data_IF_493819821826
#
_entry.id   IF_493819821826
#
_cell.length_a   1.000
_cell.length_b   1.000
_cell.length_c   1.000
_cell.angle_alpha   90.00
_cell.angle_beta   90.00
_cell.angle_gamma   90.00
#
_symmetry.space_group_name_H-M   'P 1'
#
loop_
_entity.id
_entity.type
_entity.pdbx_description
1 polymer ?
#
# COMPACT_ATOMS: atom_id res chain seq x y z
N UNK A 1 7.14 0.27 18.34
CA UNK A 1 7.04 -0.50 16.97
C UNK A 1 6.96 0.57 15.81
N UNK A 2 7.66 0.38 15.21
CA UNK A 2 8.12 1.78 14.11
C UNK A 2 7.20 0.82 13.02
N UNK A 3 5.94 1.55 12.28
CA UNK A 3 5.11 0.90 11.12
C UNK A 3 5.75 1.29 9.88
N UNK A 4 6.02 1.84 9.78
CA UNK A 4 7.41 2.54 8.74
C UNK A 4 8.17 1.79 8.25
N UNK A 5 9.12 0.28 8.98
CA UNK A 5 10.13 0.13 8.21
C UNK A 5 9.58 -1.69 8.42
N UNK A 6 9.25 -2.13 7.08
CA UNK A 6 8.93 -3.21 6.49
C UNK A 6 10.62 -4.39 6.12
N UNK A 7 10.37 -5.50 7.21
CA UNK A 7 11.83 -5.86 6.89
C UNK A 7 11.35 -7.48 5.95
N UNK A 8 11.46 -7.58 4.77
CA UNK A 8 11.84 -8.80 3.96
C UNK A 8 11.99 -10.30 4.63
N UNK A 9 11.23 -11.22 5.02
CA UNK A 9 11.89 -12.40 4.96
C UNK A 9 12.72 -13.26 4.11
N UNK A 10 13.19 -13.68 4.11
CA UNK A 10 14.22 -14.59 3.57
C UNK A 10 13.68 -15.46 2.05
N UNK A 11 12.93 -16.16 3.05
CA UNK A 11 11.47 -16.60 1.67
C UNK A 11 10.53 -16.06 0.85
N UNK A 12 10.43 -14.69 1.27
CA UNK A 12 9.78 -13.74 0.43
C UNK A 12 10.60 -12.99 -0.33
N UNK A 13 11.87 -12.96 0.22
CA UNK A 13 12.75 -12.64 -1.05
C UNK A 13 12.75 -12.95 -2.12
N UNK A 14 13.18 -14.78 -1.56
CA UNK A 14 13.57 -15.61 -2.57
C UNK A 14 12.22 -15.64 -3.52
N UNK A 15 10.76 -15.35 -3.00
CA UNK A 15 9.42 -15.77 -4.13
C UNK A 15 9.58 -14.62 -5.50
N UNK A 16 9.80 -13.29 -4.89
CA UNK A 16 9.82 -11.85 -5.30
C UNK A 16 11.03 -12.02 -6.08
N UNK A 17 12.15 -12.38 -5.87
CA UNK A 17 13.37 -12.42 -7.00
C UNK A 17 13.10 -13.58 -7.99
N UNK A 18 12.15 -14.48 -7.96
CA UNK A 18 12.00 -15.23 -8.85
C UNK A 18 10.80 -15.46 -10.02
N UNK A 19 10.04 -14.33 -9.35
CA UNK A 19 8.95 -13.50 -9.94
C UNK A 19 9.50 -12.55 -11.19
N UNK A 20 10.79 -11.44 -10.47
CA UNK A 20 11.52 -10.58 -10.86
C UNK A 20 11.95 -10.99 -11.93
N UNK A 21 12.32 -12.80 -12.22
CA UNK A 21 13.67 -13.43 -13.08
C UNK A 21 12.29 -13.81 -14.05
N UNK A 22 11.67 -14.62 -13.70
CA UNK A 22 10.05 -14.81 -14.83
C UNK A 22 10.18 -13.87 -15.89
N UNK A 23 10.04 -12.62 -15.09
CA UNK A 23 9.27 -11.56 -16.18
C UNK A 23 10.85 -11.35 -16.76
N UNK A 24 11.80 -11.23 -16.59
CA UNK A 24 12.31 -10.87 -17.34
C UNK A 24 12.85 -11.81 -18.55
N UNK A 25 12.95 -13.05 -18.16
CA UNK A 25 13.08 -14.36 -18.59
C UNK A 25 12.10 -14.48 -19.75
N UNK A 26 10.52 -13.78 -19.37
CA UNK A 26 9.24 -13.58 -20.66
C UNK A 26 10.07 -12.70 -21.65
N UNK A 27 10.02 -11.42 -20.86
CA UNK A 27 10.88 -10.21 -22.23
C UNK A 27 11.84 -10.70 -22.85
N UNK A 28 13.03 -11.01 -22.42
CA UNK A 28 14.03 -11.67 -23.16
C UNK A 28 13.56 -12.31 -24.25
N UNK A 29 12.98 -13.68 -23.96
CA UNK A 29 12.39 -14.71 -24.51
C UNK A 29 11.84 -13.59 -25.66
N UNK A 30 10.78 -13.16 -25.35
CA UNK A 30 9.70 -12.42 -26.26
C UNK A 30 10.20 -11.22 -27.57
N UNK A 31 11.25 -10.57 -26.98
CA UNK A 31 11.38 -9.07 -27.72
C UNK A 31 12.75 -9.80 -28.60
N UNK A 32 13.83 -10.58 -28.10
CA UNK A 32 15.19 -10.76 -28.26
C UNK A 32 15.27 -12.33 -29.08
N UNK A 33 14.92 -13.23 -28.06
CA UNK A 33 14.56 -14.69 -28.26
C UNK A 33 16.68 -14.84 -28.03
N UNK A 34 17.13 -14.46 -26.69
CA UNK A 34 18.45 -14.69 -26.80
C UNK A 34 19.01 -14.75 -25.55
N UNK A 35 19.87 -15.47 -25.12
CA UNK A 35 20.46 -15.50 -23.73
C UNK A 35 21.44 -14.19 -23.36
N UNK A 36 21.85 -13.64 -24.14
CA UNK A 36 22.78 -12.48 -23.42
C UNK A 36 21.92 -11.30 -22.81
N UNK A 37 20.64 -10.90 -23.67
CA UNK A 37 20.15 -10.32 -23.01
C UNK A 37 19.03 -10.30 -21.69
N UNK A 38 19.01 -11.52 -21.65
CA UNK A 38 18.60 -12.13 -19.90
C UNK A 38 19.38 -11.81 -19.48
N UNK A 39 20.69 -12.55 -19.56
CA UNK A 39 21.75 -12.24 -18.21
C UNK A 39 21.99 -10.49 -17.76
N UNK A 40 21.64 -9.50 -19.22
CA UNK A 40 21.70 -7.78 -18.69
C UNK A 40 20.44 -7.51 -18.28
N UNK A 41 19.37 -8.26 -18.62
CA UNK A 41 18.25 -7.57 -17.87
C UNK A 41 17.83 -8.58 -16.17
N UNK A 42 18.75 -9.74 -15.90
CA UNK A 42 18.73 -10.12 -14.34
C UNK A 42 18.66 -9.82 -13.69
N UNK A 43 19.92 -8.09 -13.26
CA UNK A 43 20.17 -7.22 -12.32
C UNK A 43 18.72 -6.78 -11.76
N UNK A 44 18.20 -6.14 -12.84
CA UNK A 44 16.63 -5.76 -12.95
C UNK A 44 15.88 -6.19 -12.64
N UNK A 45 15.52 -7.56 -13.07
CA UNK A 45 14.88 -8.48 -12.37
C UNK A 45 14.79 -8.50 -10.66
N UNK A 46 16.04 -8.40 -9.89
CA UNK A 46 16.49 -8.24 -8.72
C UNK A 46 16.16 -7.70 -7.60
N UNK A 47 15.91 -6.49 -8.53
CA UNK A 47 15.54 -4.80 -7.84
C UNK A 47 14.19 -5.26 -7.68
N UNK A 48 13.45 -5.95 -8.42
CA UNK A 48 11.92 -6.22 -7.85
C UNK A 48 11.34 -6.29 -6.57
N UNK A 49 12.24 -6.97 -5.36
CA UNK A 49 12.15 -7.34 -4.33
C UNK A 49 11.82 -5.77 -3.04
N UNK A 50 12.93 -4.74 -3.99
CA UNK A 50 13.43 -3.45 -3.08
C UNK A 50 11.44 -2.65 -3.13
N UNK A 51 11.20 -2.70 -4.43
CA UNK A 51 9.90 -2.14 -5.55
C UNK A 51 8.80 -2.86 -4.22
N UNK A 52 8.80 -3.93 -4.26
CA UNK A 52 7.57 -5.03 -3.23
C UNK A 52 7.79 -4.58 -2.00
N UNK A 53 8.65 -3.86 -1.17
CA UNK A 53 9.05 -3.96 -0.14
C UNK A 53 8.20 -3.15 0.32
N UNK A 54 8.42 -1.42 -0.62
CA UNK A 54 7.24 -0.55 -0.47
C UNK A 54 6.24 -0.82 -0.77
N UNK A 55 5.26 -1.48 -2.15
CA UNK A 55 4.14 -1.98 -1.68
C UNK A 55 3.64 -2.47 -0.57
N UNK A 56 4.26 -3.69 0.53
CA UNK A 56 3.98 -3.90 1.26
C UNK A 56 4.06 -3.02 2.62
N UNK A 57 5.09 -2.24 2.42
CA UNK A 57 4.78 -1.31 3.63
C UNK A 57 3.46 -0.56 2.80
N UNK A 58 3.19 -0.16 2.29
CA UNK A 58 2.05 0.84 1.53
C UNK A 58 0.77 0.18 2.47
N UNK A 59 0.56 -1.36 2.02
CA UNK A 59 -0.33 -2.09 2.14
C UNK A 59 -1.11 -2.20 4.11
N UNK A 60 0.20 -2.38 4.43
CA UNK A 60 0.26 -2.57 5.52
C UNK A 60 -0.28 -0.94 6.34
N UNK A 61 -0.24 0.18 6.01
CA UNK A 61 -0.11 1.53 6.60
C UNK A 61 -1.56 1.61 6.41
N UNK A 62 -1.97 1.74 4.86
CA UNK A 62 -3.39 1.40 4.73
C UNK A 62 -4.26 0.07 5.45
N UNK A 63 -3.98 -0.60 5.66
CA UNK A 63 -5.05 -1.56 6.81
C UNK A 63 -4.61 -0.63 7.86
N UNK A 64 -3.47 -0.42 8.26
CA UNK A 64 -3.25 0.21 9.86
C UNK A 64 -4.55 1.63 10.07
N UNK A 65 -4.38 2.75 9.20
CA UNK A 65 -5.16 3.69 8.35
C UNK A 65 -6.78 3.70 8.68
N UNK A 66 -7.13 2.49 7.59
CA UNK A 66 -8.51 1.52 7.68
C UNK A 66 -9.12 1.21 9.12
N UNK A 67 -8.57 0.26 10.56
CA UNK A 67 -8.24 0.33 11.33
C UNK A 67 -8.40 1.09 12.41
N UNK A 68 -7.69 2.66 11.98
CA UNK A 68 -7.69 3.55 13.06
C UNK A 68 -8.67 4.31 12.73
N UNK A 69 -9.08 4.62 11.84
CA UNK A 69 -10.76 5.26 11.06
C UNK A 69 -11.73 4.69 11.91
N UNK A 70 -11.86 3.53 11.99
CA UNK A 70 -13.07 2.80 12.85
C UNK A 70 -13.23 2.92 14.43
N UNK A 71 -11.38 2.62 14.70
CA UNK A 71 -10.92 3.23 16.37
C UNK A 71 -11.45 3.80 16.34
N UNK A 72 -11.32 5.42 16.45
CA UNK A 72 -11.33 6.91 16.67
C UNK A 72 -13.12 7.09 16.36
N UNK A 73 -14.21 6.71 15.68
CA UNK A 73 -15.32 6.71 15.31
C UNK A 73 -15.83 5.74 16.86
N UNK A 74 -14.90 4.69 17.11
CA UNK A 74 -15.78 4.01 18.36
C UNK A 74 -15.61 4.37 19.22
N UNK A 75 -13.98 5.31 19.45
CA UNK A 75 -13.93 5.93 20.71
C UNK A 75 -14.49 7.07 20.99
N UNK A 76 -14.63 8.03 19.97
CA UNK A 76 -15.73 9.31 19.62
C UNK A 76 -17.11 8.88 20.44
N UNK A 77 -17.39 8.25 19.89
CA UNK A 77 -18.92 7.81 19.91
C UNK A 77 -19.29 7.24 22.45
N UNK A 78 -18.04 6.90 22.32
CA UNK A 78 -18.02 6.35 23.75
C UNK A 78 -17.75 7.67 24.83
N UNK A 79 -16.57 8.38 24.12
CA UNK A 79 -16.36 10.20 25.08
C UNK A 79 -17.63 11.07 25.09
N UNK A 80 -18.69 10.67 23.40
CA UNK A 80 -19.93 11.36 23.46
C UNK A 80 -20.77 10.75 25.06
N UNK A 81 -20.78 9.50 24.64
CA UNK A 81 -21.58 9.03 25.79
C UNK A 81 -21.27 9.26 27.17
N UNK A 82 -20.38 9.83 27.39
CA UNK A 82 -19.92 10.47 29.14
C UNK A 82 -18.81 9.62 29.53
N UNK A 83 -18.28 8.59 28.66
CA UNK A 83 -17.05 7.46 29.29
C UNK A 83 -15.95 8.70 29.33
N UNK A 84 -15.24 8.32 30.60
CA UNK A 84 -13.60 8.52 30.66
C UNK A 84 -13.23 7.86 29.48
N UNK A 85 -12.34 8.47 29.47
CA UNK A 85 -11.52 8.39 28.46
C UNK A 85 -10.55 7.11 28.58
N UNK A 86 -10.30 6.63 29.31
CA UNK A 86 -9.85 5.16 30.06
C UNK A 86 -10.89 4.04 29.46
N UNK A 87 -12.33 4.51 30.27
CA UNK A 87 -13.56 3.26 29.94
C UNK A 87 -13.88 3.14 28.45
N UNK A 88 -13.46 4.83 27.85
CA UNK A 88 -13.70 4.85 26.25
C UNK A 88 -12.70 3.90 25.25
N UNK A 89 -11.57 3.49 25.43
CA UNK A 89 -10.12 3.10 25.11
C UNK A 89 -10.62 1.34 25.40
N UNK A 90 -10.92 1.31 26.94
CA UNK A 90 -11.52 -0.02 27.25
C UNK A 90 -12.78 -0.59 26.15
N UNK A 91 -13.81 -0.28 26.22
CA UNK A 91 -14.71 -0.49 25.29
C UNK A 91 -14.58 -0.38 24.05
N UNK A 92 -13.54 0.26 23.63
CA UNK A 92 -13.04 0.70 22.11
C UNK A 92 -12.11 -0.53 21.63
N UNK A 93 -11.58 -1.02 22.13
CA UNK A 93 -10.92 -2.62 22.14
C UNK A 93 -11.83 -3.41 22.29
N UNK A 94 -12.64 -3.27 22.80
CA UNK A 94 -13.93 -4.90 22.50
C UNK A 94 -14.15 -4.82 21.26
N UNK A 95 -14.63 -3.82 20.81
CA UNK A 95 -15.66 -3.13 19.66
C UNK A 95 -14.90 -3.65 18.22
N UNK A 96 -13.49 -3.10 18.37
CA UNK A 96 -12.31 -3.45 17.55
C UNK A 96 -12.17 -4.88 17.31
N UNK A 97 -11.51 -5.83 18.78
CA UNK A 97 -11.51 -6.98 18.38
C UNK A 97 -12.66 -7.69 18.15
N UNK A 98 -14.22 -7.44 18.10
CA UNK A 98 -15.21 -7.99 17.61
C UNK A 98 -14.78 -7.90 15.87
N UNK A 99 -14.61 -6.77 15.26
CA UNK A 99 -13.85 -6.26 13.86
C UNK A 99 -12.82 -6.85 13.39
N UNK A 100 -12.36 -6.94 13.95
CA UNK A 100 -10.90 -7.39 13.14
C UNK A 100 -9.83 -8.58 14.46
N UNK A 101 -10.39 -8.93 14.90
CA UNK A 101 -10.22 -10.21 15.80
C UNK A 101 -9.31 -9.60 16.76
N UNK A 102 -8.35 -10.61 17.82
CA UNK A 102 -7.73 -10.46 18.71
C UNK A 102 -6.25 -10.14 18.24
N UNK A 103 -5.85 -10.14 17.17
CA UNK A 103 -4.62 -9.52 16.20
C UNK A 103 -4.53 -8.91 15.39
N UNK A 104 -5.55 -7.73 15.16
CA UNK A 104 -6.02 -6.83 14.93
C UNK A 104 -4.68 -6.19 15.40
N UNK A 105 -4.67 -4.63 13.92
CA UNK A 105 -3.24 -3.82 14.57
C UNK A 105 -3.52 -2.90 15.50
N UNK A 106 -4.69 -2.45 15.44
CA UNK A 106 -5.64 -1.13 16.10
C UNK A 106 -5.85 -1.99 17.22
N UNK A 107 -6.12 -3.03 17.63
CA UNK A 107 -7.04 -3.81 18.74
C UNK A 107 -5.04 -3.80 19.63
N UNK A 108 -4.03 -4.38 19.01
CA UNK A 108 -2.78 -4.23 19.63
C UNK A 108 -2.41 -3.28 20.38
N UNK A 109 -2.37 -1.94 19.80
CA UNK A 109 -2.09 -0.42 19.58
C UNK A 109 -2.77 -0.06 20.80
N UNK A 110 -4.16 0.07 20.95
CA UNK A 110 -5.35 0.32 21.65
C UNK A 110 -5.07 -0.05 22.80
N UNK A 111 -4.66 -1.35 23.12
CA UNK A 111 -4.29 -2.08 24.24
C UNK A 111 -3.13 -1.78 24.90
N UNK A 112 -2.21 -1.47 24.12
CA UNK A 112 -0.92 -0.92 24.80
C UNK A 112 -0.81 0.32 24.96
N UNK A 113 -1.62 1.42 24.58
CA UNK A 113 -2.03 2.73 24.60
C UNK A 113 -3.02 2.43 26.55
N UNK A 114 -3.94 1.96 26.14
CA UNK A 114 -4.75 1.59 27.83
C UNK A 114 -3.49 1.28 28.71
N UNK A 115 -3.04 0.23 28.40
CA UNK A 115 -2.16 -0.51 29.76
C UNK A 115 -0.85 0.86 30.11
N UNK A 116 -0.58 1.88 29.32
CA UNK A 116 0.60 3.07 29.67
C UNK A 116 -0.77 3.86 30.62
N UNK A 117 -1.96 4.44 30.01
CA UNK A 117 -2.99 4.94 30.47
C UNK A 117 -3.64 5.36 31.83
N UNK A 118 -3.36 3.19 32.48
CA UNK A 118 -3.73 2.55 33.55
C UNK A 118 -2.10 3.35 34.67
N UNK A 119 -1.37 3.47 34.03
CA UNK A 119 -0.19 3.66 34.35
C UNK A 119 -0.06 4.84 34.70
N UNK A 120 -1.14 5.91 34.71
CA UNK A 120 -1.25 7.51 34.78
C UNK A 120 -0.33 8.28 33.84
N UNK A 121 0.10 7.04 32.69
CA UNK A 121 0.65 8.52 31.59
C UNK A 121 -0.44 9.17 31.33
N UNK A 122 -0.28 10.53 31.13
CA UNK A 122 -0.86 11.56 30.34
C UNK A 122 -1.37 10.97 28.46
N UNK A 123 -2.75 10.96 28.60
CA UNK A 123 -3.68 10.31 27.16
C UNK A 123 -2.75 10.79 25.61
N UNK A 124 -2.64 12.29 26.23
CA UNK A 124 -2.18 13.25 25.43
C UNK A 124 -0.78 12.74 24.72
N UNK A 125 0.01 12.61 25.31
CA UNK A 125 1.37 12.20 25.10
C UNK A 125 1.11 10.64 24.41
N UNK A 126 0.75 9.40 25.03
CA UNK A 126 0.71 8.12 24.59
C UNK A 126 -0.28 8.12 23.10
N UNK A 127 -1.00 9.01 22.96
CA UNK A 127 -1.34 9.44 21.80
C UNK A 127 -0.42 10.03 20.38
N UNK A 128 0.51 10.89 21.06
CA UNK A 128 1.13 11.48 20.56
C UNK A 128 2.38 10.87 19.90
N UNK A 129 2.92 9.62 20.74
CA UNK A 129 3.92 8.62 20.64
C UNK A 129 3.07 7.61 19.75
N UNK A 130 2.31 7.02 20.21
CA UNK A 130 1.50 6.38 18.77
C UNK A 130 1.33 7.41 16.98
N UNK A 131 1.34 8.69 16.95
CA UNK A 131 1.36 9.28 15.85
C UNK A 131 2.51 8.88 15.38
N UNK A 132 3.46 9.29 16.38
CA UNK A 132 5.26 9.36 15.81
C UNK A 132 5.64 8.06 15.26
N UNK A 133 5.07 7.12 15.62
CA UNK A 133 5.65 5.89 15.42
C UNK A 133 4.52 5.20 14.29
N UNK A 134 3.08 5.26 13.73
CA UNK A 134 2.79 4.90 13.64
C UNK A 134 2.49 5.25 11.48
N UNK A 135 3.39 6.52 11.35
CA UNK A 135 3.93 6.86 10.30
C UNK A 135 2.61 7.39 9.14
N UNK A 136 1.49 7.28 9.88
CA UNK A 136 0.40 8.11 8.84
C UNK A 136 -0.12 9.69 9.37
N UNK A 137 -0.08 10.06 8.85
CA UNK A 137 -0.54 11.72 9.17
C UNK A 137 -1.59 12.33 9.81
N UNK A 138 -2.35 11.70 9.13
CA UNK A 138 -3.88 11.87 10.00
C UNK A 138 -3.83 10.94 11.49
N UNK A 139 -3.08 9.78 11.94
CA UNK A 139 -3.03 9.89 13.16
C UNK A 139 -2.43 10.52 14.25
N UNK A 140 -1.42 11.54 13.73
CA UNK A 140 -0.87 12.44 14.41
C UNK A 140 -1.37 13.83 14.60
N UNK A 141 -2.26 14.29 13.35
CA UNK A 141 -3.36 15.35 12.86
C UNK A 141 -4.24 15.01 14.32
N UNK A 142 -4.65 13.72 14.54
CA UNK A 142 -5.67 13.65 15.78
C UNK A 142 -5.30 13.72 16.79
N UNK A 143 -3.48 13.16 17.29
CA UNK A 143 -3.14 13.41 18.56
C UNK A 143 -3.00 14.43 18.83
N UNK A 144 -2.25 15.31 18.17
CA UNK A 144 -2.39 16.46 18.15
C UNK A 144 -3.35 17.68 18.74
N UNK A 145 -4.65 17.36 18.03
CA UNK A 145 -5.96 17.61 18.34
C UNK A 145 -6.31 17.75 19.13
N UNK A 146 -6.48 16.15 20.00
CA UNK A 146 -6.62 15.40 21.35
C UNK A 146 -5.92 16.45 22.13
N UNK A 147 -4.74 16.16 21.69
CA UNK A 147 -4.05 16.93 22.89
C UNK A 147 -4.28 18.63 23.33
N UNK A 148 -4.58 19.36 22.33
CA UNK A 148 -5.68 20.86 22.44
C UNK A 148 -6.58 20.80 22.75
N UNK A 149 -7.58 19.73 22.39
CA UNK A 149 -9.15 19.76 23.06
C UNK A 149 -9.39 19.15 24.36
N UNK A 150 -8.38 18.14 24.95
CA UNK A 150 -8.19 17.85 26.43
C UNK A 150 -7.90 19.02 27.38
N UNK A 151 -7.27 20.35 26.86
CA UNK A 151 -7.09 21.23 27.66
C UNK A 151 -8.22 22.29 27.99
N UNK A 152 -8.69 22.42 26.78
CA UNK A 152 -10.42 22.84 26.72
C UNK A 152 -11.73 22.54 27.88
N UNK A 153 -11.87 21.20 28.14
CA UNK A 153 -12.64 20.90 28.91
C UNK A 153 -13.86 20.11 28.21
N UNK A 154 -14.68 21.53 27.73
CA UNK A 154 -16.19 21.22 27.64
C UNK A 154 -16.30 20.97 26.16
N UNK A 155 -14.93 21.85 24.95
CA UNK A 155 -15.02 21.19 23.61
C UNK A 155 -14.18 20.32 22.83
N UNK A 156 -13.83 19.35 23.80
CA UNK A 156 -13.43 17.90 23.98
C UNK A 156 -14.21 17.06 22.97
N UNK A 157 -15.58 16.36 23.30
CA UNK A 157 -16.18 15.79 22.56
C UNK A 157 -16.66 16.51 21.09
N UNK A 158 -16.71 17.65 21.05
CA UNK A 158 -17.40 18.24 20.06
C UNK A 158 -15.95 17.93 18.63
N UNK A 159 -15.03 18.40 19.45
CA UNK A 159 -13.83 18.42 18.51
C UNK A 159 -13.04 17.34 18.01
N UNK A 160 -13.10 16.16 19.09
CA UNK A 160 -12.76 14.23 18.57
C UNK A 160 -14.66 14.04 17.67
N UNK A 161 -15.24 14.58 17.66
CA UNK A 161 -16.11 13.94 16.70
C UNK A 161 -15.99 14.66 15.28
N UNK A 162 -15.33 15.82 15.56
CA UNK A 162 -15.72 16.69 14.06
C UNK A 162 -14.72 16.08 13.36
N UNK A 163 -13.64 16.03 14.22
CA UNK A 163 -11.81 15.63 13.76
C UNK A 163 -11.85 14.49 13.22
N UNK A 164 -12.64 12.72 13.88
CA UNK A 164 -12.81 11.82 13.42
C UNK A 164 -14.00 11.54 12.58
N UNK A 165 -14.59 12.53 12.40
CA UNK A 165 -15.81 13.12 10.76
C UNK A 165 -15.15 12.89 9.74
N UNK A 166 -13.98 13.98 10.24
CA UNK A 166 -13.31 14.97 8.67
C UNK A 166 -12.18 13.71 8.00
N UNK A 167 -11.44 12.79 9.05
CA UNK A 167 -11.06 11.56 8.75
C UNK A 167 -11.64 10.42 8.15
N UNK A 168 -12.86 10.24 8.93
CA UNK A 168 -13.72 9.29 8.18
C UNK A 168 -14.04 9.59 6.71
N UNK A 169 -14.37 11.10 6.47
CA UNK A 169 -14.82 11.25 5.36
C UNK A 169 -13.56 10.96 4.08
N UNK A 170 -12.53 11.82 4.59
CA UNK A 170 -11.22 11.96 3.38
C UNK A 170 -10.88 10.40 3.49
N UNK A 171 -10.99 9.36 4.36
CA UNK A 171 -10.75 7.86 4.19
C UNK A 171 -11.80 6.86 3.10
N UNK A 172 -12.98 7.65 3.22
CA UNK A 172 -13.93 7.43 2.58
C UNK A 172 -14.10 7.52 0.73
N UNK A 173 -13.49 8.50 0.92
CA UNK A 173 -13.46 9.09 -0.53
C UNK A 173 -12.37 8.25 -0.95
N UNK A 174 -10.81 8.26 -0.31
CA UNK A 174 -10.18 7.74 -1.01
C UNK A 174 -10.01 6.40 -1.12
N UNK A 175 -11.18 5.18 -0.28
CA UNK A 175 -11.64 3.89 -0.61
C UNK A 175 -12.73 4.04 -2.14
N UNK A 176 -13.62 5.00 -2.03
CA UNK A 176 -14.35 5.52 -3.40
C UNK A 176 -13.46 5.45 -4.81
N UNK A 177 -12.41 6.18 -4.72
CA UNK A 177 -10.79 6.48 -5.67
C UNK A 177 -10.46 5.48 -5.71
N UNK A 178 -10.38 4.37 -5.15
CA UNK A 178 -9.69 3.25 -4.98
C UNK A 178 -10.44 2.50 -6.24
N UNK A 179 -11.84 2.55 -5.35
CA UNK A 179 -12.83 1.20 -5.82
C UNK A 179 -12.97 1.59 -7.56
N UNK A 180 -13.37 2.92 -7.73
CA UNK A 180 -13.54 4.04 -9.52
C UNK A 180 -12.71 3.52 -10.21
N UNK A 181 -11.22 3.51 -9.50
CA UNK A 181 -9.81 3.21 -10.23
C UNK A 181 -9.55 1.88 -10.56
N UNK A 182 -9.95 0.65 -9.48
CA UNK A 182 -10.01 -0.73 -9.78
C UNK A 182 -10.36 -0.85 -11.35
N UNK A 183 -11.29 -0.85 -12.12
CA UNK A 183 -11.35 -1.03 -12.93
C UNK A 183 -10.45 -0.57 -13.88
N UNK A 184 -9.81 0.42 -14.14
CA UNK A 184 -8.47 1.02 -15.00
C UNK A 184 -7.35 0.33 -14.70
N UNK A 185 -7.66 0.12 -13.37
CA UNK A 185 -5.65 -0.39 -13.20
C UNK A 185 -5.91 -2.23 -13.71
N UNK A 186 -7.11 -2.86 -13.77
CA UNK A 186 -7.52 -4.03 -14.20
C UNK A 186 -6.84 -3.88 -15.97
N UNK A 187 -7.60 -3.01 -16.59
CA UNK A 187 -7.85 -2.91 -18.14
C UNK A 187 -6.62 -2.60 -18.57
N UNK A 188 -5.59 -1.82 -17.79
CA UNK A 188 -4.33 -1.61 -17.89
C UNK A 188 -3.47 -2.67 -17.61
N UNK A 189 -3.72 -3.36 -16.51
CA UNK A 189 -2.71 -4.94 -16.50
C UNK A 189 -3.09 -6.03 -17.63
N UNK A 190 -4.11 -5.93 -17.79
CA UNK A 190 -4.48 -6.55 -19.51
C UNK A 190 -4.05 -6.19 -20.42
N UNK A 191 -4.02 -4.69 -21.10
CA UNK A 191 -3.38 -4.20 -21.88
C UNK A 191 -1.79 -4.37 -21.94
N UNK A 192 -0.85 -4.63 -20.62
CA UNK A 192 0.11 -4.82 -20.53
C UNK A 192 0.45 -5.94 -20.96
N UNK A 193 -0.39 -7.27 -20.56
CA UNK A 193 -0.19 -8.65 -21.37
C UNK A 193 -0.12 -8.93 -22.97
N UNK A 194 -1.18 -8.14 -23.74
CA UNK A 194 -1.43 -8.02 -24.78
C UNK A 194 0.01 -8.18 -25.94
N UNK A 195 0.77 -6.84 -25.61
CA UNK A 195 1.94 -7.44 -26.84
C UNK A 195 2.78 -9.22 -26.85
N UNK A 196 2.49 -9.38 -25.38
CA UNK A 196 3.25 -10.73 -25.00
C UNK A 196 2.58 -11.99 -25.66
N UNK A 197 1.28 -11.67 -25.55
CA UNK A 197 -0.12 -12.80 -25.99
C UNK A 197 -0.30 -13.02 -27.99
N UNK A 198 0.44 -11.14 -28.26
CA UNK A 198 0.08 -10.95 -29.74
C UNK A 198 1.51 -11.91 -30.11
N UNK A 199 2.58 -11.28 -29.79
CA UNK A 199 4.04 -12.09 -30.00
C UNK A 199 4.09 -13.83 -29.96
N UNK A 200 3.50 -14.21 -29.29
CA UNK A 200 3.37 -15.42 -28.92
C UNK A 200 2.38 -16.52 -29.78
N UNK A 201 1.20 -15.73 -30.36
CA UNK A 201 0.14 -16.38 -31.10
C UNK A 201 0.47 -16.15 -32.78
N UNK A 202 1.26 -15.10 -32.74
CA UNK A 202 1.69 -15.14 -33.89
C UNK A 202 3.14 -16.01 -34.54
N UNK A 203 3.81 -16.47 -33.23
CA UNK A 203 4.99 -16.84 -33.38
C UNK A 203 4.37 -18.76 -33.87
N UNK A 204 3.27 -19.06 -32.89
CA UNK A 204 2.65 -20.37 -32.89
C UNK A 204 2.02 -20.81 -34.52
N UNK A 205 0.92 -19.04 -34.63
CA UNK A 205 0.49 -19.56 -36.05
C UNK A 205 1.28 -19.51 -37.39
N UNK A 206 2.41 -18.46 -37.45
CA UNK A 206 3.20 -17.98 -38.56
C UNK A 206 4.78 -18.34 -38.18
N UNK A 207 5.32 -19.62 -38.28
CA UNK A 207 6.52 -19.71 -37.47
C UNK A 207 7.41 -19.16 -39.06
N UNK A 208 8.67 -18.34 -37.68
CA UNK A 208 9.58 -17.68 -38.72
C UNK A 208 9.29 -16.35 -39.07
N UNK A 209 7.91 -15.54 -38.77
CA UNK A 209 7.61 -14.22 -39.20
C UNK A 209 8.23 -13.56 -39.08
N UNK A 210 8.95 -13.71 -38.00
CA UNK A 210 9.98 -12.68 -36.75
C UNK A 210 11.67 -13.17 -37.11
N UNK A 211 11.97 -14.08 -37.77
CA UNK A 211 13.46 -14.34 -38.02
C UNK A 211 14.02 -13.13 -38.63
N UNK A 212 13.29 -12.42 -39.51
CA UNK A 212 14.16 -11.18 -39.75
C UNK A 212 14.96 -10.05 -38.81
N UNK A 213 13.05 -9.76 -37.99
CA UNK A 213 13.63 -9.21 -36.81
C UNK A 213 14.28 -9.84 -35.59
N UNK A 214 14.65 -10.70 -35.86
CA UNK A 214 15.40 -11.04 -34.57
C UNK A 214 17.00 -11.64 -34.83
N UNK A 215 17.04 -11.94 -36.28
CA UNK A 215 18.41 -12.21 -36.87
C UNK A 215 19.28 -11.27 -37.55
N UNK A 216 18.57 -10.18 -37.66
CA UNK A 216 19.46 -9.35 -38.49
C UNK A 216 19.56 -8.01 -37.56
N UNK A 217 20.83 -7.05 -37.74
CA UNK A 217 21.28 -6.02 -36.31
C UNK A 217 20.30 -5.13 -36.72
N UNK A 218 19.74 -4.83 -37.69
CA UNK A 218 19.05 -3.40 -37.83
C UNK A 218 17.54 -4.57 -37.26
N UNK A 219 16.99 -5.13 -37.18
CA UNK A 219 15.68 -5.51 -36.77
C UNK A 219 16.11 -5.27 -35.08
N UNK A 220 17.12 -5.97 -34.86
CA UNK A 220 17.18 -5.98 -32.74
C UNK A 220 17.37 -4.04 -32.01
N UNK A 221 17.82 -3.54 -33.37
CA UNK A 221 18.02 -2.08 -32.75
C UNK A 221 15.93 -1.55 -32.78
N UNK A 222 15.43 -1.87 -34.34
CA UNK A 222 13.92 -1.69 -33.82
C UNK A 222 13.44 -1.82 -32.83
N UNK A 223 13.52 -3.29 -32.55
CA UNK A 223 13.15 -4.58 -31.25
C UNK A 223 13.22 -3.61 -29.96
N UNK A 224 14.55 -3.04 -29.68
CA UNK A 224 14.99 -2.42 -28.81
C UNK A 224 14.51 -0.89 -28.51
N UNK A 225 13.87 0.16 -29.86
CA UNK A 225 12.93 0.98 -29.52
C UNK A 225 11.72 0.40 -29.37
N UNK A 226 10.99 0.00 -29.32
CA UNK A 226 9.83 -1.05 -29.62
C UNK A 226 9.87 -1.36 -27.96
N UNK A 227 10.36 -1.95 -27.59
CA UNK A 227 10.95 -1.86 -25.91
C UNK A 227 10.88 -0.96 -25.16
N UNK A 228 11.63 0.05 -25.66
CA UNK A 228 12.21 1.36 -24.88
C UNK A 228 10.87 1.93 -24.70
N UNK A 229 9.74 1.94 -25.64
CA UNK A 229 8.56 2.77 -26.13
C UNK A 229 7.78 2.20 -25.33
N UNK A 230 7.48 0.61 -24.90
CA UNK A 230 6.65 -0.03 -24.16
C UNK A 230 7.02 0.16 -22.65
N UNK A 231 8.14 0.13 -22.07
CA UNK A 231 8.74 0.46 -21.29
C UNK A 231 8.00 1.54 -20.62
N UNK A 232 8.69 2.96 -21.72
CA UNK A 232 7.92 4.13 -20.94
C UNK A 232 6.42 4.41 -21.33
N UNK A 233 5.52 3.77 -21.84
CA UNK A 233 4.23 3.56 -21.84
C UNK A 233 4.11 3.03 -20.41
N UNK A 234 4.54 1.83 -19.95
CA UNK A 234 4.23 1.03 -18.63
C UNK A 234 4.43 2.41 -17.37
N UNK A 235 5.59 2.97 -17.48
CA UNK A 235 5.93 3.42 -16.49
C UNK A 235 4.75 4.75 -16.56
N UNK A 236 4.51 5.43 -17.54
CA UNK A 236 3.68 6.49 -17.63
C UNK A 236 2.42 6.05 -17.18
N UNK A 237 1.85 5.26 -17.58
CA UNK A 237 0.53 4.21 -17.24
C UNK A 237 0.44 4.12 -15.74
N UNK A 238 1.67 3.63 -15.11
CA UNK A 238 1.85 3.53 -13.57
C UNK A 238 1.67 4.58 -12.84
N UNK A 239 2.02 5.72 -13.62
CA UNK A 239 2.22 7.29 -13.06
C UNK A 239 0.94 7.59 -12.92
N UNK A 240 0.38 7.46 -13.69
CA UNK A 240 -0.97 8.10 -14.28
C UNK A 240 -2.39 7.38 -13.21
N UNK A 241 -2.23 5.93 -12.83
CA UNK A 241 -3.22 5.53 -12.07
C UNK A 241 -2.37 5.45 -10.51
N UNK A 242 -1.61 5.48 -10.22
CA UNK A 242 -1.01 6.40 -8.90
C UNK A 242 -1.71 7.55 -8.69
N UNK A 243 -2.92 7.60 -8.61
CA UNK A 243 -4.04 8.71 -8.29
C UNK A 243 -3.49 8.88 -6.37
N UNK A 244 -2.19 9.87 -5.73
CA UNK A 244 -2.14 9.86 -4.79
C UNK A 244 -3.38 10.95 -4.15
N UNK A 245 -3.90 10.45 -3.46
CA UNK A 245 -4.87 11.34 -2.77
C UNK A 245 -4.08 11.70 -1.13
#
# INVERSE_FOLDING_TARGET
>A
MYYDRYRLSAGEWFRYAAAGAGIAAAVSYVFYRSLPVFIMLSPFGLCYPLIKKADLKDQRLKRLNLEFKEGILILSSFLSAGYSVENAFSASIRELAVMYGASGMMVLEFSHMEGQIRMNRPVEQVLMEFGDRSGLDDVRNFAEVFAAAKRSGGELVSIINHTSGVIRDKIQIQEEIATMTAAKQFEQKIMNLIPFFLVLYVDVSSPGFFDMMYQTGAGRWIMTGCLAIYAAAYVLAGRILRIEV
#
